data_IF_529512408064
#
_entry.id   IF_529512408064
#
_cell.length_a   1.000
_cell.length_b   1.000
_cell.length_c   1.000
_cell.angle_alpha   90.00
_cell.angle_beta   90.00
_cell.angle_gamma   90.00
#
_symmetry.space_group_name_H-M   'P 1'
#
loop_
_entity.id
_entity.type
_entity.pdbx_description
1 polymer ?
#
# COMPACT_ATOMS: atom_id res chain seq x y z
N UNK A 1 -30.79 13.61 37.46
CA UNK A 1 -29.30 12.96 36.53
C UNK A 1 -28.97 14.62 36.01
N UNK A 2 -27.84 14.44 36.60
CA UNK A 2 -26.71 15.68 36.63
C UNK A 2 -26.53 15.94 34.68
N UNK A 3 -26.41 17.04 34.67
CA UNK A 3 -25.88 17.06 33.17
C UNK A 3 -24.54 16.52 33.00
N UNK A 4 -23.70 16.90 33.68
CA UNK A 4 -22.36 16.69 33.94
C UNK A 4 -22.07 15.09 33.83
N UNK A 5 -23.18 14.03 34.39
CA UNK A 5 -23.27 12.68 34.43
C UNK A 5 -23.69 12.29 32.98
N UNK A 6 -24.69 13.26 32.24
CA UNK A 6 -24.81 12.65 31.18
C UNK A 6 -23.67 12.72 30.07
N UNK A 7 -23.28 14.01 30.18
CA UNK A 7 -21.92 14.30 29.19
C UNK A 7 -21.03 13.22 30.06
N UNK A 8 -20.48 12.66 30.70
CA UNK A 8 -19.58 11.62 31.27
C UNK A 8 -19.73 10.56 30.58
N UNK A 9 -20.92 9.98 30.59
CA UNK A 9 -21.64 8.48 29.80
C UNK A 9 -21.32 9.06 28.71
N UNK A 10 -21.62 9.86 28.27
CA UNK A 10 -21.39 9.94 26.45
C UNK A 10 -20.00 10.08 25.71
N UNK A 11 -19.30 10.46 26.58
CA UNK A 11 -18.02 10.73 26.38
C UNK A 11 -17.01 9.51 26.50
N UNK A 12 -17.26 8.67 27.17
CA UNK A 12 -17.28 7.30 27.87
C UNK A 12 -17.46 6.06 26.92
N UNK A 13 -18.41 6.55 26.18
CA UNK A 13 -19.36 5.26 25.19
C UNK A 13 -18.20 5.64 24.00
N UNK A 14 -17.86 7.11 23.36
CA UNK A 14 -17.66 7.65 22.38
C UNK A 14 -16.22 6.80 22.67
N UNK A 15 -15.25 7.28 23.31
CA UNK A 15 -14.13 6.48 23.89
C UNK A 15 -14.82 4.90 23.53
N UNK A 16 -15.25 4.57 24.15
CA UNK A 16 -15.32 2.77 24.36
C UNK A 16 -15.64 2.70 22.58
N UNK A 17 -16.69 3.28 22.04
CA UNK A 17 -17.20 2.65 20.65
C UNK A 17 -15.47 3.08 20.00
N UNK A 18 -15.10 4.48 19.41
CA UNK A 18 -13.71 4.33 18.84
C UNK A 18 -12.55 3.21 19.14
N UNK A 19 -12.42 2.99 20.34
CA UNK A 19 -11.35 1.64 20.67
C UNK A 19 -11.91 0.40 20.03
N UNK A 20 -12.98 0.03 20.15
CA UNK A 20 -13.71 -0.90 19.81
C UNK A 20 -13.91 -1.12 18.35
N UNK A 21 -13.63 0.01 17.32
CA UNK A 21 -13.61 0.38 15.74
C UNK A 21 -12.40 0.10 15.60
N UNK A 22 -11.30 0.95 16.34
CA UNK A 22 -9.84 0.98 16.10
C UNK A 22 -9.51 -0.57 16.14
N UNK A 23 -9.59 -1.41 17.55
CA UNK A 23 -9.40 -2.68 17.41
C UNK A 23 -10.12 -3.96 16.49
N UNK A 24 -11.72 -3.35 15.87
CA UNK A 24 -12.05 -4.31 14.47
C UNK A 24 -11.66 -4.03 13.59
N UNK A 25 -10.86 -2.60 13.29
CA UNK A 25 -9.99 -2.22 11.68
C UNK A 25 -8.55 -3.04 11.95
N UNK A 26 -7.79 -3.55 12.92
CA UNK A 26 -6.54 -4.59 12.98
C UNK A 26 -6.65 -5.80 11.97
N UNK A 27 -5.79 -5.82 11.48
CA UNK A 27 -5.86 -7.20 10.57
C UNK A 27 -6.03 -8.25 11.69
N UNK A 28 -6.87 -9.37 11.48
CA UNK A 28 -6.57 -10.50 11.91
C UNK A 28 -5.52 -11.16 11.83
N UNK A 29 -4.78 -11.40 13.21
CA UNK A 29 -3.64 -12.28 13.67
C UNK A 29 -3.59 -14.09 13.22
N UNK A 30 -5.10 -14.16 12.13
CA UNK A 30 -5.60 -15.56 12.06
C UNK A 30 -4.93 -14.90 10.73
N UNK A 31 -3.70 -16.74 9.79
CA UNK A 31 -3.64 -16.49 8.79
C UNK A 31 -4.36 -16.26 7.81
N UNK A 32 -4.51 -15.05 6.76
CA UNK A 32 -5.15 -14.86 5.55
C UNK A 32 -5.47 -16.25 4.91
N UNK A 33 -6.91 -16.64 5.05
CA UNK A 33 -7.91 -17.56 4.37
C UNK A 33 -7.38 -17.33 2.93
N UNK A 34 -7.51 -18.10 2.28
CA UNK A 34 -7.23 -17.98 0.23
C UNK A 34 -8.59 -17.51 0.57
N UNK A 35 -9.15 -15.82 -0.04
CA UNK A 35 -10.05 -15.60 -0.80
C UNK A 35 -10.72 -16.36 -1.01
N UNK A 36 -12.09 -16.99 -1.23
CA UNK A 36 -12.72 -17.38 -2.42
C UNK A 36 -12.21 -17.74 -3.71
N UNK A 37 -12.44 -18.27 -4.29
CA UNK A 37 -11.58 -18.67 -5.93
C UNK A 37 -12.86 -17.94 -6.62
N UNK A 38 -11.44 -16.61 -7.07
CA UNK A 38 -12.17 -15.56 -7.54
C UNK A 38 -11.80 -16.58 -9.13
N UNK A 39 -12.88 -16.00 -10.36
CA UNK A 39 -12.66 -16.29 -11.43
C UNK A 39 -12.00 -16.01 -11.91
N UNK A 40 -11.64 -16.63 -13.17
CA UNK A 40 -10.06 -15.88 -13.99
C UNK A 40 -10.37 -14.77 -14.67
N UNK A 41 -11.74 -14.35 -14.90
CA UNK A 41 -11.94 -12.92 -15.52
C UNK A 41 -12.00 -11.76 -14.59
N UNK A 42 -12.02 -11.97 -12.91
CA UNK A 42 -12.29 -10.92 -12.55
C UNK A 42 -11.17 -9.61 -12.51
N UNK A 43 -11.79 -8.95 -12.75
CA UNK A 43 -10.42 -7.75 -12.29
C UNK A 43 -10.42 -7.17 -11.35
N UNK A 44 -9.03 -6.41 -10.78
CA UNK A 44 -8.81 -6.06 -9.69
C UNK A 44 -7.87 -4.76 -9.92
N UNK A 45 -8.29 -3.64 -9.50
CA UNK A 45 -8.00 -2.37 -9.23
C UNK A 45 -6.72 -2.59 -8.26
N UNK A 46 -5.48 -1.95 -8.59
CA UNK A 46 -4.08 -2.40 -7.75
C UNK A 46 -3.20 -1.51 -7.83
N UNK A 47 -2.26 -0.85 -6.87
CA UNK A 47 -1.25 0.17 -6.41
C UNK A 47 -0.51 -0.40 -5.91
N UNK A 48 0.50 0.41 -6.31
CA UNK A 48 1.85 0.10 -5.75
C UNK A 48 2.61 1.41 -5.56
N UNK A 49 3.51 1.21 -4.39
CA UNK A 49 4.29 2.33 -3.86
C UNK A 49 6.00 1.85 -4.57
N UNK A 50 6.07 3.03 -5.37
CA UNK A 50 7.46 2.75 -5.96
C UNK A 50 8.56 3.47 -4.98
N UNK A 51 9.32 3.10 -4.45
CA UNK A 51 9.63 3.97 -2.87
C UNK A 51 11.37 3.51 -3.86
N UNK A 52 11.95 4.94 -3.81
CA UNK A 52 13.35 5.92 -4.67
C UNK A 52 14.49 5.04 -4.85
N UNK A 53 15.24 4.31 -6.18
CA UNK A 53 16.36 3.83 -5.86
C UNK A 53 16.51 1.87 -6.19
N UNK A 54 16.54 1.18 -5.30
CA UNK A 54 16.65 -0.13 -5.30
C UNK A 54 15.22 -0.74 -5.16
N UNK A 55 14.63 0.02 -4.24
CA UNK A 55 12.82 -0.42 -3.98
C UNK A 55 12.10 -0.83 -5.24
N UNK A 56 12.41 0.44 -5.88
CA UNK A 56 11.76 1.13 -7.09
C UNK A 56 12.18 -0.41 -8.38
N UNK A 57 12.91 -0.82 -8.05
CA UNK A 57 13.61 -1.72 -9.06
C UNK A 57 13.28 -3.25 -8.98
N UNK A 58 13.01 -3.46 -7.56
CA UNK A 58 12.43 -4.97 -6.60
C UNK A 58 10.86 -4.70 -6.93
N UNK A 59 9.93 -3.68 -6.75
CA UNK A 59 8.60 -2.90 -6.82
C UNK A 59 8.53 -4.02 -8.31
N UNK A 60 9.26 -2.79 -9.84
CA UNK A 60 8.61 -2.93 -10.93
C UNK A 60 9.15 -4.54 -11.35
N UNK A 61 10.02 -5.49 -10.73
CA UNK A 61 10.35 -6.46 -10.89
C UNK A 61 9.55 -7.83 -10.82
N UNK A 62 8.55 -7.56 -9.65
CA UNK A 62 7.55 -8.18 -9.07
C UNK A 62 6.13 -7.83 -9.55
N UNK A 63 6.26 -6.67 -10.43
CA UNK A 63 5.13 -6.39 -10.91
C UNK A 63 5.38 -7.10 -12.66
N UNK A 64 6.34 -6.94 -12.52
CA UNK A 64 6.78 -7.80 -14.57
C UNK A 64 6.07 -9.16 -14.44
N UNK A 65 6.02 -10.04 -13.44
CA UNK A 65 5.52 -10.95 -13.48
C UNK A 65 4.12 -11.39 -12.96
N UNK A 66 2.93 -10.08 -12.79
CA UNK A 66 1.38 -10.07 -13.00
C UNK A 66 0.93 -10.41 -14.27
N UNK A 67 -0.42 -10.18 -14.44
CA UNK A 67 -1.34 -10.16 -15.49
C UNK A 67 -1.82 -8.70 -15.72
N UNK A 68 -1.08 -7.73 -16.90
CA UNK A 68 -1.79 -6.44 -17.03
C UNK A 68 -3.33 -6.43 -17.13
N UNK A 69 -3.60 -7.69 -17.81
CA UNK A 69 -5.04 -7.71 -17.96
C UNK A 69 -6.07 -7.87 -17.02
N UNK A 70 -5.71 -8.61 -15.96
CA UNK A 70 -6.46 -9.06 -14.32
C UNK A 70 -6.39 -7.90 -13.63
N UNK A 71 -5.12 -7.19 -13.70
CA UNK A 71 -4.51 -6.18 -12.67
C UNK A 71 -5.29 -4.96 -13.07
N UNK A 72 -6.42 -4.15 -13.05
CA UNK A 72 -6.73 -3.05 -13.59
C UNK A 72 -7.75 -2.05 -12.92
N UNK A 73 -8.22 -1.03 -12.80
CA UNK A 73 -6.82 0.18 -13.07
C UNK A 73 -5.31 -0.08 -12.45
N UNK A 74 -4.66 0.01 -12.72
CA UNK A 74 -3.00 0.50 -11.52
C UNK A 74 -2.52 2.00 -11.75
N UNK A 75 -2.48 2.10 -10.46
CA UNK A 75 -2.08 2.97 -9.60
C UNK A 75 -0.14 3.08 -9.49
N UNK A 76 0.62 3.45 -9.95
CA UNK A 76 1.64 4.17 -9.46
C UNK A 76 1.62 4.92 -8.52
N UNK A 77 2.06 4.93 -7.26
CA UNK A 77 2.61 6.05 -6.07
C UNK A 77 4.13 6.27 -5.86
N UNK A 78 4.69 7.43 -6.55
CA UNK A 78 5.59 7.95 -6.73
C UNK A 78 6.54 9.03 -5.66
N UNK A 79 7.35 8.99 -5.07
CA UNK A 79 8.02 9.68 -4.15
C UNK A 79 7.93 10.85 -4.80
N UNK A 80 7.62 12.34 -4.46
CA UNK A 80 8.50 14.10 -4.77
C UNK A 80 9.34 14.09 -5.01
N UNK A 81 10.08 14.29 -6.34
CA UNK A 81 11.11 14.24 -7.00
C UNK A 81 12.02 12.72 -7.81
N UNK A 82 11.22 11.84 -7.65
CA UNK A 82 11.91 10.55 -8.30
C UNK A 82 11.14 10.34 -9.81
N UNK A 83 11.82 10.90 -10.68
CA UNK A 83 10.98 11.16 -11.95
C UNK A 83 11.74 10.13 -12.91
N UNK A 84 13.26 9.26 -12.49
CA UNK A 84 13.31 7.99 -12.84
C UNK A 84 12.55 6.49 -12.73
N UNK A 85 11.92 6.90 -11.30
CA UNK A 85 10.94 6.03 -11.36
C UNK A 85 9.81 5.50 -11.63
N UNK A 86 9.22 7.30 -11.99
CA UNK A 86 8.38 7.08 -13.26
C UNK A 86 8.58 6.52 -14.74
N UNK A 87 9.49 7.26 -14.90
CA UNK A 87 9.89 6.60 -16.27
C UNK A 87 10.16 4.93 -16.69
N UNK A 88 10.52 4.66 -15.61
CA UNK A 88 10.63 2.92 -15.39
C UNK A 88 9.24 2.26 -15.66
N UNK A 89 8.17 3.05 -14.50
CA UNK A 89 7.01 2.22 -14.57
C UNK A 89 6.30 2.49 -15.86
N UNK A 90 6.60 3.24 -16.53
CA UNK A 90 6.06 4.10 -17.74
C UNK A 90 6.70 2.61 -19.00
N UNK A 91 8.00 2.51 -19.15
CA UNK A 91 8.89 1.49 -19.57
C UNK A 91 8.22 -0.26 -19.38
N UNK A 92 7.96 -0.52 -18.19
CA UNK A 92 7.55 -1.55 -17.98
C UNK A 92 5.72 -1.22 -19.03
N UNK A 93 4.56 -0.52 -18.50
CA UNK A 93 3.91 -0.38 -19.19
C UNK A 93 3.51 -0.67 -20.62
N UNK A 94 5.10 -0.06 -21.13
CA UNK A 94 4.83 -0.27 -22.80
C UNK A 94 5.11 -1.67 -23.16
N UNK A 95 6.44 -1.95 -22.49
CA UNK A 95 6.89 -3.46 -23.08
C UNK A 95 5.65 -4.44 -22.68
N UNK A 96 4.47 -4.36 -21.67
CA UNK A 96 3.51 -5.00 -21.29
C UNK A 96 2.95 -4.73 -22.78
N UNK A 97 2.48 -3.65 -22.89
CA UNK A 97 0.83 -3.22 -23.81
C UNK A 97 2.30 -3.78 -25.12
N UNK A 98 3.41 -3.88 -25.64
CA UNK A 98 4.28 -4.35 -26.83
C UNK A 98 4.17 -5.97 -26.96
N UNK A 99 3.86 -6.66 -26.00
CA UNK A 99 3.83 -8.13 -25.51
C UNK A 99 2.71 -8.39 -25.89
N UNK A 100 1.59 -7.97 -25.42
CA UNK A 100 -0.21 -7.83 -25.21
C UNK A 100 -0.72 -7.66 -26.63
N UNK A 101 0.63 -6.92 -27.63
CA UNK A 101 -0.50 -6.52 -29.19
C UNK A 101 0.33 -7.39 -30.21
N UNK A 102 1.36 -8.72 -29.45
CA UNK A 102 1.43 -9.44 -30.49
C UNK A 102 0.53 -11.22 -30.06
N UNK A 103 -0.29 -11.06 -29.30
CA UNK A 103 -1.07 -11.99 -29.37
C UNK A 103 -2.21 -12.40 -29.45
N UNK A 104 -3.27 -10.62 -29.64
CA UNK A 104 -4.40 -10.98 -30.46
C UNK A 104 -4.69 -9.74 -31.34
N UNK A 105 -5.12 -9.50 -32.41
CA UNK A 105 -5.74 -7.89 -33.35
C UNK A 105 -6.67 -7.45 -32.82
N UNK A 106 -6.63 -7.24 -31.74
CA UNK A 106 -7.97 -6.53 -31.55
C UNK A 106 -7.85 -4.96 -31.08
N UNK A 107 -8.30 -4.34 -31.99
CA UNK A 107 -8.95 -2.72 -32.40
C UNK A 107 -8.72 -1.89 -31.26
N UNK A 108 -8.27 -0.78 -31.84
CA UNK A 108 -8.38 0.62 -30.98
C UNK A 108 -8.27 0.96 -29.37
N UNK A 109 -7.33 1.72 -29.48
CA UNK A 109 -7.38 3.25 -29.28
C UNK A 109 -7.73 3.67 -27.75
N UNK A 110 -7.45 2.97 -26.78
CA UNK A 110 -8.07 3.15 -25.90
C UNK A 110 -6.77 3.32 -24.28
N UNK A 111 -6.78 4.97 -23.58
CA UNK A 111 -5.40 4.87 -23.07
C UNK A 111 -5.33 3.56 -22.03
N UNK A 112 -3.97 3.28 -22.11
CA UNK A 112 -3.38 2.84 -21.10
C UNK A 112 -4.13 2.81 -19.04
N UNK A 113 -4.65 1.73 -18.68
CA UNK A 113 -5.22 1.89 -17.74
C UNK A 113 -4.29 2.15 -16.39
N UNK A 114 -3.19 2.94 -16.48
CA UNK A 114 -2.35 3.49 -15.64
C UNK A 114 -2.67 4.68 -15.17
N UNK A 115 -2.41 4.86 -13.94
CA UNK A 115 -2.12 6.57 -13.39
C UNK A 115 -1.12 6.48 -12.08
N UNK A 116 -0.53 7.65 -12.36
CA UNK A 116 0.85 8.11 -11.52
C UNK A 116 0.17 8.89 -10.41
N UNK A 117 0.45 8.84 -8.78
CA UNK A 117 0.19 9.70 -8.32
C UNK A 117 1.56 9.87 -7.60
N UNK A 118 1.90 11.12 -7.69
CA UNK A 118 3.01 11.53 -6.63
C UNK A 118 2.81 12.01 -5.07
N UNK A 119 3.58 11.83 -3.81
CA UNK A 119 3.12 11.95 -2.72
C UNK A 119 4.60 12.46 -2.29
N UNK A 120 4.29 13.45 -1.23
CA UNK A 120 5.63 13.95 -0.79
C UNK A 120 6.59 13.10 -0.18
N UNK A 121 7.97 12.67 0.18
CA UNK A 121 8.57 11.95 0.99
C UNK A 121 8.66 12.33 2.27
N UNK A 122 8.28 10.68 2.92
CA UNK A 122 7.97 11.39 4.85
C UNK A 122 9.58 11.49 5.54
N UNK A 123 10.52 10.92 4.87
CA UNK A 123 12.01 11.72 5.02
C UNK A 123 12.72 11.89 4.14
N UNK A 124 13.51 13.29 4.05
CA UNK A 124 14.32 13.14 3.08
C UNK A 124 16.05 12.44 3.24
N UNK A 125 16.83 12.61 2.23
CA UNK A 125 17.97 11.67 2.68
C UNK A 125 18.81 13.16 3.84
N UNK A 126 19.30 12.79 5.07
CA UNK A 126 20.38 13.54 5.22
C UNK A 126 19.37 14.31 6.29
N UNK A 127 17.99 14.31 6.16
CA UNK A 127 17.11 15.33 7.03
C UNK A 127 17.32 14.67 8.29
N UNK A 128 17.33 15.61 9.45
CA UNK A 128 17.53 15.28 10.99
C UNK A 128 16.32 14.78 11.39
N UNK A 129 16.21 13.33 12.66
CA UNK A 129 15.53 13.21 12.75
C UNK A 129 14.15 13.94 13.67
N UNK A 130 14.24 15.24 13.78
CA UNK A 130 13.66 16.08 14.51
C UNK A 130 12.87 17.00 13.56
N UNK A 131 13.29 16.87 11.95
CA UNK A 131 12.27 17.79 11.35
C UNK A 131 11.93 16.68 10.89
N UNK A 132 12.10 15.12 10.50
CA UNK A 132 11.20 14.31 9.84
C UNK A 132 9.93 13.91 10.33
N UNK A 133 8.99 14.31 11.16
CA UNK A 133 7.77 14.31 11.69
C UNK A 133 7.21 15.16 10.92
N UNK A 134 7.31 16.82 10.70
CA UNK A 134 7.01 17.41 9.76
C UNK A 134 6.75 17.58 8.87
N UNK A 135 7.54 16.68 7.76
CA UNK A 135 7.74 15.94 6.58
C UNK A 135 6.35 14.86 5.93
N UNK A 136 6.98 14.27 7.65
CA UNK A 136 5.62 13.01 7.44
C UNK A 136 4.54 13.29 7.88
N UNK A 137 4.04 14.53 8.02
CA UNK A 137 2.77 14.71 8.55
C UNK A 137 2.06 15.38 7.01
N UNK A 138 2.87 16.39 6.23
CA UNK A 138 2.45 16.68 5.24
C UNK A 138 2.14 15.49 4.17
N UNK A 139 3.34 14.49 4.08
CA UNK A 139 3.27 13.09 3.39
C UNK A 139 1.79 12.36 3.62
N UNK A 140 1.66 12.74 4.74
CA UNK A 140 0.41 11.99 5.80
C UNK A 140 -0.86 12.91 4.75
N UNK A 141 -0.75 13.82 4.87
CA UNK A 141 -1.93 14.83 4.30
C UNK A 141 -2.03 14.43 3.25
N UNK A 142 -1.25 14.85 2.29
CA UNK A 142 -1.30 14.19 1.09
C UNK A 142 -2.18 12.66 1.02
N UNK A 143 -1.33 11.41 1.36
CA UNK A 143 -1.58 10.00 1.15
C UNK A 143 -2.82 9.94 1.52
N UNK A 144 -3.47 10.65 2.75
CA UNK A 144 -5.27 10.91 3.09
C UNK A 144 -5.62 11.68 1.88
N UNK A 145 -5.57 12.32 1.68
CA UNK A 145 -6.20 13.14 0.07
C UNK A 145 -6.43 12.11 -0.80
N UNK A 146 -5.09 11.28 -1.08
CA UNK A 146 -5.24 10.38 -2.44
C UNK A 146 -6.25 9.43 -2.31
N UNK A 147 -6.30 8.86 -1.17
CA UNK A 147 -6.54 7.08 -0.67
C UNK A 147 -7.66 7.51 0.02
N UNK A 148 -8.27 8.44 0.26
CA UNK A 148 -9.47 9.03 1.54
C UNK A 148 -10.29 9.95 0.75
N UNK A 149 -9.82 10.87 0.95
CA UNK A 149 -10.88 12.64 0.30
C UNK A 149 -11.32 12.45 -1.08
N UNK A 150 -10.27 12.26 -1.91
CA UNK A 150 -10.07 11.99 -3.08
C UNK A 150 -11.27 10.82 -3.75
N UNK A 151 -11.83 9.82 -3.21
CA UNK A 151 -12.81 8.68 -3.58
C UNK A 151 -13.74 9.79 -2.94
N UNK A 152 -14.32 10.29 -2.11
CA UNK A 152 -15.41 10.46 -1.12
C UNK A 152 -15.83 11.78 -2.00
N UNK A 153 -15.03 12.43 -2.94
CA UNK A 153 -15.25 14.33 -3.50
C UNK A 153 -15.41 13.67 -5.46
N UNK A 154 -15.97 12.37 -5.77
CA UNK A 154 -16.07 11.99 -6.98
C UNK A 154 -14.61 11.92 -7.82
N UNK A 155 -13.44 11.64 -6.91
CA UNK A 155 -11.83 10.99 -7.40
C UNK A 155 -12.67 9.43 -7.97
N UNK A 156 -11.53 9.07 -8.21
CA UNK A 156 -11.04 7.75 -8.11
C UNK A 156 -11.29 6.72 -7.27
N UNK A 157 -11.90 5.70 -7.16
CA UNK A 157 -11.96 4.54 -6.02
C UNK A 157 -11.02 4.46 -5.41
N UNK A 158 -10.98 4.10 -4.45
CA UNK A 158 -9.51 3.41 -3.59
C UNK A 158 -9.34 1.71 -4.92
N UNK A 159 -8.05 1.64 -4.90
CA UNK A 159 -7.30 0.27 -5.22
C UNK A 159 -8.04 -0.49 -4.20
N UNK A 160 -7.95 -2.01 -4.27
CA UNK A 160 -8.31 -3.14 -4.03
C UNK A 160 -7.12 -3.50 -3.48
N UNK A 161 -5.88 -3.39 -4.00
CA UNK A 161 -4.87 -3.55 -3.32
C UNK A 161 -3.70 -3.13 -3.27
N UNK A 162 -2.94 -2.65 -2.07
CA UNK A 162 -2.15 -1.48 -2.21
C UNK A 162 -0.51 -2.39 -2.20
N UNK A 163 -0.05 -2.45 -2.71
CA UNK A 163 1.74 -2.83 -2.77
C UNK A 163 2.64 -1.84 -2.72
N UNK A 164 2.88 -2.20 -1.00
CA UNK A 164 4.01 -1.26 -0.67
C UNK A 164 5.50 -2.11 -0.44
N UNK A 165 6.84 -1.77 -0.86
CA UNK A 165 8.26 -1.92 -0.78
C UNK A 165 8.79 -0.87 -0.20
N UNK A 166 9.58 -1.07 1.05
CA UNK A 166 10.29 0.19 0.70
C UNK A 166 10.31 1.27 2.37
N UNK A 167 11.06 2.58 2.02
CA UNK A 167 10.68 3.16 3.44
C UNK A 167 9.66 3.81 4.17
N UNK A 168 10.25 4.59 4.77
CA UNK A 168 8.81 5.15 6.09
C UNK A 168 7.69 5.78 5.23
N UNK A 169 7.81 6.03 3.51
CA UNK A 169 6.85 6.81 3.24
C UNK A 169 5.62 5.67 3.24
N UNK A 170 6.20 3.98 2.99
CA UNK A 170 5.23 2.97 3.26
C UNK A 170 4.24 2.91 4.61
N UNK A 171 4.70 3.29 5.86
CA UNK A 171 4.66 3.52 6.68
C UNK A 171 2.95 5.00 6.82
N UNK A 172 3.54 5.59 6.23
CA UNK A 172 2.51 6.76 5.64
C UNK A 172 1.25 6.58 5.15
N UNK A 173 1.52 5.50 4.21
CA UNK A 173 0.61 4.97 3.77
C UNK A 173 -0.47 4.02 4.12
N UNK A 174 0.38 3.06 4.61
CA UNK A 174 -0.45 2.26 5.66
C UNK A 174 -1.34 3.08 6.31
N UNK A 175 -0.91 3.99 7.20
CA UNK A 175 -2.02 4.75 8.23
C UNK A 175 -3.06 5.55 7.56
N UNK A 176 -2.88 6.30 6.25
CA UNK A 176 -3.70 6.64 5.30
C UNK A 176 -5.00 5.58 4.97
N UNK A 177 -4.13 4.77 4.47
CA UNK A 177 -5.03 3.47 4.35
C UNK A 177 -6.08 2.99 5.65
N UNK A 178 -5.75 2.51 6.80
CA UNK A 178 -6.05 2.81 8.07
C UNK A 178 -7.35 3.59 8.53
N UNK A 179 -7.07 5.06 8.12
CA UNK A 179 -8.14 5.92 8.07
C UNK A 179 -9.37 5.97 7.25
N UNK A 180 -9.72 5.26 6.40
CA UNK A 180 -10.25 4.99 5.54
C UNK A 180 -11.37 3.56 6.37
N UNK A 181 -10.55 3.30 6.36
CA UNK A 181 -10.52 1.55 7.33
C UNK A 181 -11.75 2.23 8.49
N UNK A 182 -11.00 2.99 9.21
CA UNK A 182 -11.52 3.02 10.66
C UNK A 182 -12.91 4.59 10.00
N UNK A 183 -13.02 5.23 9.23
CA UNK A 183 -14.36 5.70 8.90
C UNK A 183 -15.29 4.74 7.57
N UNK A 184 -15.13 3.26 7.69
CA UNK A 184 -15.47 2.65 6.92
C UNK A 184 -15.52 3.09 5.30
N UNK A 185 -14.92 3.84 4.94
CA UNK A 185 -14.66 3.87 3.97
C UNK A 185 -13.82 2.63 2.68
N UNK A 186 -14.00 2.48 1.49
CA UNK A 186 -13.29 1.14 0.86
C UNK A 186 -11.87 1.66 0.87
N UNK A 187 -11.14 0.46 1.77
CA UNK A 187 -9.62 0.59 1.73
C UNK A 187 -8.77 -0.69 1.52
N UNK A 188 -7.79 -0.27 0.34
CA UNK A 188 -7.34 -1.49 -0.17
C UNK A 188 -6.73 -2.59 0.62
N UNK A 189 -6.58 -3.84 0.23
CA UNK A 189 -5.91 -4.57 1.19
C UNK A 189 -4.19 -4.48 1.09
N UNK A 190 -2.91 -4.07 2.26
CA UNK A 190 -1.96 -3.79 2.26
C UNK A 190 -1.60 -5.20 2.30
N UNK A 191 -0.32 -4.85 0.99
CA UNK A 191 0.34 -6.28 1.17
C UNK A 191 1.81 -5.71 0.91
N UNK A 192 2.68 -5.87 2.31
CA UNK A 192 4.18 -5.09 2.42
C UNK A 192 5.20 -6.53 2.20
N UNK A 193 5.64 -6.30 0.90
CA UNK A 193 6.75 -7.06 0.53
C UNK A 193 8.30 -7.08 1.31
N UNK A 194 9.17 -7.38 2.29
CA UNK A 194 10.50 -6.46 2.82
C UNK A 194 11.55 -6.65 1.72
N UNK A 195 12.47 -6.28 1.62
CA UNK A 195 13.67 -5.34 0.60
C UNK A 195 14.18 -6.94 0.34
N UNK A 196 14.77 -7.04 -0.63
CA UNK A 196 15.38 -8.43 -1.32
C UNK A 196 16.69 -8.35 -0.17
N UNK A 197 17.36 -6.98 -0.20
CA UNK A 197 18.45 -6.50 0.39
C UNK A 197 18.45 -7.11 2.15
N UNK A 198 17.12 -7.46 3.12
CA UNK A 198 17.28 -7.92 4.27
C UNK A 198 16.97 -9.34 4.20
N UNK A 199 18.54 -9.74 4.54
CA UNK A 199 18.65 -10.77 4.76
C UNK A 199 18.74 -11.71 6.13
N UNK A 200 19.14 -11.26 6.92
CA UNK A 200 19.01 -11.38 7.91
C UNK A 200 18.41 -10.69 9.48
N UNK A 201 17.99 -9.77 8.93
CA UNK A 201 17.09 -8.78 10.06
C UNK A 201 15.53 -7.85 9.00
N UNK A 202 15.17 -7.44 9.83
CA UNK A 202 13.74 -7.06 9.11
C UNK A 202 14.06 -5.37 9.11
N UNK A 203 13.63 -4.82 8.01
CA UNK A 203 13.63 -3.16 8.20
C UNK A 203 13.19 -2.61 9.52
N UNK A 204 13.28 -1.12 9.53
CA UNK A 204 12.36 -0.49 10.66
C UNK A 204 11.15 -0.33 10.09
N UNK A 205 10.84 0.08 8.93
CA UNK A 205 9.47 0.15 8.01
C UNK A 205 8.68 -2.00 8.21
N UNK A 206 9.81 -2.47 8.26
CA UNK A 206 8.88 -3.88 8.09
C UNK A 206 8.82 -4.32 9.50
N UNK A 207 9.76 -3.97 10.77
CA UNK A 207 9.04 -4.16 11.60
C UNK A 207 7.64 -3.54 12.26
N UNK A 208 7.68 -2.32 11.87
CA UNK A 208 6.23 -1.86 12.49
C UNK A 208 5.25 -1.48 11.49
N UNK A 209 5.60 -2.23 9.87
CA UNK A 209 4.40 -2.64 9.30
C UNK A 209 3.65 -4.08 9.30
N UNK A 210 4.57 -4.89 9.62
CA UNK A 210 4.47 -6.67 10.29
C UNK A 210 2.87 -6.49 11.02
N UNK A 211 2.24 -5.88 12.20
CA UNK A 211 1.18 -5.93 12.75
C UNK A 211 0.05 -5.09 11.88
N UNK A 212 0.45 -4.16 10.58
CA UNK A 212 -0.49 -3.38 10.61
C UNK A 212 -0.96 -3.68 9.27
N UNK A 213 -0.05 -4.58 8.16
CA UNK A 213 -0.48 -4.97 6.89
C UNK A 213 -1.24 -6.19 6.90
N UNK A 214 -1.92 -6.33 5.98
CA UNK A 214 -3.18 -7.57 6.06
C UNK A 214 -1.91 -9.05 5.57
N UNK A 215 -0.80 -8.63 4.26
CA UNK A 215 0.20 -9.78 4.41
C UNK A 215 1.17 -9.52 4.31
N UNK A 216 2.22 -9.53 5.04
CA UNK A 216 3.19 -9.50 5.62
C UNK A 216 4.37 -10.52 4.87
N UNK A 217 5.18 -10.33 3.52
CA UNK A 217 5.81 -11.09 2.90
C UNK A 217 7.28 -10.67 3.14
N UNK A 218 7.94 -11.91 3.15
CA UNK A 218 9.91 -11.69 3.25
C UNK A 218 10.31 -12.89 2.22
N UNK A 219 11.65 -12.37 1.79
CA UNK A 219 12.13 -13.32 0.62
C UNK A 219 12.99 -14.57 1.52
N UNK A 220 13.47 -14.00 2.94
CA UNK A 220 14.77 -14.94 3.45
C UNK A 220 13.76 -15.72 4.84
N UNK A 221 13.50 -17.18 4.82
CA UNK A 221 13.38 -17.62 6.33
C UNK A 221 13.83 -17.45 7.23
N UNK A 222 15.00 -16.82 7.51
CA UNK A 222 15.57 -16.34 8.42
C UNK A 222 14.99 -14.76 9.32
N UNK A 223 14.09 -14.17 8.40
CA UNK A 223 13.38 -13.00 8.93
C UNK A 223 12.03 -13.18 9.73
N UNK A 224 11.88 -14.51 10.01
CA UNK A 224 10.60 -15.20 10.58
C UNK A 224 10.80 -15.89 11.55
N UNK A 225 11.92 -16.40 11.85
CA UNK A 225 12.54 -16.90 13.21
C UNK A 225 12.10 -16.57 14.72
N UNK A 226 11.85 -15.27 14.45
CA UNK A 226 10.58 -15.18 15.91
C UNK A 226 9.47 -15.33 15.88
N UNK A 227 9.06 -16.14 15.26
CA UNK A 227 7.36 -16.85 15.08
C UNK A 227 6.45 -16.59 14.91
N UNK A 228 6.83 -14.79 14.60
CA UNK A 228 5.76 -13.95 14.57
C UNK A 228 4.98 -13.79 12.60
N UNK A 229 3.75 -13.30 12.98
CA UNK A 229 3.29 -13.08 11.47
C UNK A 229 3.68 -12.58 10.39
N UNK A 230 3.85 -13.75 9.45
CA UNK A 230 4.18 -13.66 7.87
C UNK A 230 4.54 -14.88 6.95
N UNK A 231 4.85 -14.24 5.86
CA UNK A 231 5.06 -15.27 5.01
C UNK A 231 6.61 -15.26 4.19
N UNK A 232 7.11 -16.03 4.57
CA UNK A 232 8.20 -16.54 3.41
C UNK A 232 7.93 -16.90 2.14
N UNK A 233 8.53 -16.51 0.95
CA UNK A 233 7.72 -16.73 -0.28
C UNK A 233 9.20 -16.81 -1.11
N UNK A 234 10.28 -16.87 -0.80
CA UNK A 234 11.68 -17.35 -1.50
C UNK A 234 12.14 -16.12 -2.69
N UNK A 235 12.61 -15.98 -3.36
CA UNK A 235 13.00 -14.94 -4.34
C UNK A 235 11.90 -14.42 -5.23
N UNK A 236 11.49 -13.19 -5.12
CA UNK A 236 10.57 -12.51 -5.84
C UNK A 236 11.23 -12.07 -6.58
N UNK A 237 12.33 -11.20 -6.61
CA UNK A 237 13.23 -10.06 -7.37
C UNK A 237 14.37 -10.86 -7.67
#
# INVERSE_FOLDING_TARGET
MDTLGFLTLISVLIAALTLLRLYAVLPSTKSAKPSGRHEDSDVCSFAVFLGSGGHTSEALRLLSALDFNRYIPRTYIISEGDTLSMHKAMDLERAKSTEASQSTPSTSGSDAPCSFVVIPRARRVHQSFLTAPFSAVFSLAASIWHLTASPLFSGPPAPDVLLLNGPGTCFVLCIAAYLSRFLGLKSPKLIYVESFARVRHLSLSGKLLRPLVDRFIVQWPDLLQDGKRGECRGWLV
#
